data_IF_911408813606
#
_entry.id   IF_911408813606
#
_cell.length_a   1.000
_cell.length_b   1.000
_cell.length_c   1.000
_cell.angle_alpha   90.00
_cell.angle_beta   90.00
_cell.angle_gamma   90.00
#
_symmetry.space_group_name_H-M   'P 1'
#
loop_
_entity.id
_entity.type
_entity.pdbx_description
1 polymer ?
#
# COMPACT_ATOMS: atom_id res chain seq x y z
N UNK A 1 -23.70 2.79 4.13
CA UNK A 1 -24.12 2.70 3.04
C UNK A 1 -25.05 0.92 3.17
N UNK A 2 -26.26 1.28 2.19
CA UNK A 2 -27.03 -0.07 2.38
C UNK A 2 -27.86 -0.19 0.54
N UNK A 3 -28.06 -1.51 0.77
CA UNK A 3 -28.47 -2.01 -0.52
C UNK A 3 -29.62 -3.37 -0.30
N UNK A 4 -30.52 -2.75 -0.63
CA UNK A 4 -31.34 -3.23 -0.37
C UNK A 4 -32.30 -4.21 -1.41
N UNK A 5 -32.51 -5.27 -1.50
CA UNK A 5 -33.40 -6.62 -2.77
C UNK A 5 -34.41 -7.07 -2.48
N UNK A 6 -34.48 -6.73 -1.13
CA UNK A 6 -36.09 -7.59 -0.42
C UNK A 6 -36.89 -7.44 -1.48
N UNK A 7 -38.16 -8.55 -2.23
CA UNK A 7 -39.01 -8.06 -3.13
C UNK A 7 -38.62 -7.76 -4.39
N UNK A 8 -37.42 -7.36 -5.02
CA UNK A 8 -36.95 -7.11 -6.30
C UNK A 8 -36.02 -7.64 -6.47
N UNK A 9 -35.84 -7.46 -7.94
CA UNK A 9 -34.59 -8.20 -8.52
C UNK A 9 -32.85 -7.54 -8.28
N UNK A 10 -31.83 -8.16 -8.27
CA UNK A 10 -30.65 -7.38 -8.13
C UNK A 10 -30.33 -5.98 -8.80
N UNK A 11 -31.14 -5.94 -10.35
CA UNK A 11 -31.06 -4.70 -11.14
C UNK A 11 -31.90 -3.18 -10.53
N UNK A 12 -32.65 -3.78 -9.59
CA UNK A 12 -33.73 -3.06 -9.15
C UNK A 12 -33.16 -2.45 -7.83
N UNK A 13 -32.00 -3.22 -7.16
CA UNK A 13 -31.76 -2.69 -5.48
C UNK A 13 -31.74 -1.16 -5.47
N UNK A 14 -32.53 -0.95 -4.30
CA UNK A 14 -32.24 0.70 -3.51
C UNK A 14 -30.99 0.73 -2.75
N UNK A 15 -30.00 2.03 -3.46
CA UNK A 15 -29.09 2.08 -2.58
C UNK A 15 -28.68 3.01 -2.43
N UNK A 16 -28.18 3.01 -0.97
CA UNK A 16 -28.05 4.43 -0.55
C UNK A 16 -26.62 4.63 0.40
N UNK A 17 -26.42 5.77 0.10
CA UNK A 17 -25.06 6.17 0.83
C UNK A 17 -24.92 7.42 1.70
N UNK A 18 -24.48 7.15 2.77
CA UNK A 18 -24.40 8.08 3.80
C UNK A 18 -23.73 9.63 3.07
N UNK A 19 -24.45 10.78 2.88
CA UNK A 19 -23.10 11.69 1.92
C UNK A 19 -22.88 12.12 3.22
N UNK A 20 -22.13 12.25 4.63
CA UNK A 20 -21.74 12.38 5.49
C UNK A 20 -20.35 11.78 5.53
N UNK A 21 -20.28 10.76 4.82
CA UNK A 21 -19.31 9.61 5.24
C UNK A 21 -18.35 9.14 4.00
N UNK A 22 -19.57 9.44 2.76
CA UNK A 22 -18.70 9.02 1.65
C UNK A 22 -18.99 9.59 0.42
N UNK A 23 -20.10 10.21 0.11
CA UNK A 23 -20.69 11.46 -0.70
C UNK A 23 -20.84 10.47 -1.58
N UNK A 24 -20.50 10.80 -3.02
CA UNK A 24 -20.95 10.21 -4.29
C UNK A 24 -19.90 9.01 -4.70
N UNK A 25 -18.63 8.77 -3.51
CA UNK A 25 -17.53 8.26 -3.95
C UNK A 25 -17.70 6.35 -3.88
N UNK A 26 -18.60 5.93 -3.21
CA UNK A 26 -19.06 4.65 -2.69
C UNK A 26 -19.94 4.19 -3.35
N UNK A 27 -19.19 2.97 -4.00
CA UNK A 27 -20.46 2.21 -4.74
C UNK A 27 -20.35 0.25 -4.20
N UNK A 28 -21.63 -0.01 -4.36
CA UNK A 28 -21.65 -1.41 -4.02
C UNK A 28 -22.21 -2.61 -5.43
N UNK A 29 -21.14 -3.04 -5.18
CA UNK A 29 -20.98 -4.24 -6.45
C UNK A 29 -21.81 -5.36 -5.84
N UNK A 30 -22.65 -5.76 -6.59
CA UNK A 30 -23.87 -7.35 -5.74
C UNK A 30 -23.44 -8.31 -6.95
N UNK A 31 -23.00 -7.84 -7.91
CA UNK A 31 -22.89 -8.80 -8.99
C UNK A 31 -21.55 -9.70 -8.97
N UNK A 32 -20.40 -9.26 -8.12
CA UNK A 32 -19.13 -10.01 -7.80
C UNK A 32 -19.46 -11.09 -6.77
N UNK A 33 -18.68 -12.15 -6.44
CA UNK A 33 -18.62 -13.01 -5.99
C UNK A 33 -16.76 -13.56 -4.88
N UNK A 34 -17.11 -12.54 -4.08
CA UNK A 34 -17.74 -11.94 -2.97
C UNK A 34 -18.40 -10.86 -3.52
N UNK A 35 -19.37 -10.37 -2.88
CA UNK A 35 -20.13 -8.81 -3.00
C UNK A 35 -18.75 -7.69 -2.37
N UNK A 36 -18.83 -7.06 -3.87
CA UNK A 36 -18.13 -5.81 -2.89
C UNK A 36 -18.23 -4.25 -2.76
N UNK A 37 -17.75 -3.68 -1.79
CA UNK A 37 -17.96 -2.09 -1.25
C UNK A 37 -16.45 -1.76 -2.42
N UNK A 38 -16.83 -0.63 -3.49
CA UNK A 38 -15.89 0.15 -3.95
C UNK A 38 -16.07 1.50 -3.49
N UNK A 39 -14.60 1.63 -3.18
CA UNK A 39 -14.47 3.57 -2.78
C UNK A 39 -13.21 4.29 -3.44
N UNK A 40 -13.71 5.28 -4.26
CA UNK A 40 -13.19 6.06 -5.33
C UNK A 40 -11.72 7.11 -4.41
N UNK A 41 -11.35 7.73 -4.91
CA UNK A 41 -10.52 8.50 -4.74
C UNK A 41 -10.16 8.62 -2.58
N UNK A 42 -9.60 7.65 -2.43
CA UNK A 42 -9.22 6.82 -1.10
C UNK A 42 -8.33 8.31 -0.05
N UNK A 43 -9.16 8.76 0.94
CA UNK A 43 -8.50 9.74 1.64
C UNK A 43 -8.40 9.02 3.33
N UNK A 44 -7.17 9.60 3.54
CA UNK A 44 -6.33 9.06 4.92
C UNK A 44 -7.41 9.12 6.43
N UNK A 45 -8.54 10.29 5.71
CA UNK A 45 -9.93 10.15 6.80
C UNK A 45 -10.58 8.38 6.66
N UNK A 46 -10.76 8.04 5.86
CA UNK A 46 -11.46 6.67 5.28
C UNK A 46 -11.15 6.02 6.42
N UNK A 47 -9.54 5.19 6.10
CA UNK A 47 -9.33 4.43 7.28
C UNK A 47 -10.12 4.50 8.46
N UNK A 48 -10.40 2.88 8.89
CA UNK A 48 -11.20 2.33 9.93
C UNK A 48 -11.78 1.25 10.20
N UNK A 49 -12.65 0.65 11.20
CA UNK A 49 -13.13 -0.34 10.89
C UNK A 49 -14.54 -0.43 10.55
N UNK A 50 -14.74 -1.14 9.70
CA UNK A 50 -15.82 -1.01 8.11
C UNK A 50 -16.86 -2.34 9.00
N UNK A 51 -18.28 -2.53 8.93
CA UNK A 51 -19.15 -3.28 9.23
C UNK A 51 -20.01 -3.51 8.32
N UNK A 52 -19.83 -4.46 7.88
CA UNK A 52 -20.89 -5.11 6.66
C UNK A 52 -22.02 -6.07 7.15
N UNK A 53 -23.54 -5.97 7.17
CA UNK A 53 -24.53 -6.22 7.76
C UNK A 53 -25.30 -6.63 7.18
N UNK A 54 -25.70 -8.34 6.81
CA UNK A 54 -26.55 -8.56 5.68
C UNK A 54 -27.49 -9.05 6.39
N UNK A 55 -28.94 -8.79 6.36
CA UNK A 55 -30.17 -9.24 6.77
C UNK A 55 -30.85 -10.31 5.77
N UNK A 56 -30.72 -11.87 6.18
CA UNK A 56 -31.58 -12.77 5.40
C UNK A 56 -33.03 -12.84 5.96
N UNK A 57 -33.88 -13.19 4.95
CA UNK A 57 -35.72 -13.68 4.97
C UNK A 57 -35.58 -14.76 6.43
N UNK A 58 -35.11 -15.69 6.14
CA UNK A 58 -35.21 -17.08 6.39
C UNK A 58 -33.54 -17.33 7.45
N UNK A 59 -33.10 -16.37 7.59
CA UNK A 59 -31.77 -16.90 8.22
C UNK A 59 -31.35 -15.73 9.24
N UNK A 60 -30.53 -15.95 10.14
CA UNK A 60 -29.58 -14.89 11.08
C UNK A 60 -28.70 -14.06 10.07
N UNK A 61 -29.06 -12.89 10.61
CA UNK A 61 -28.36 -11.58 10.22
C UNK A 61 -26.57 -12.12 10.51
N UNK A 62 -25.88 -11.98 9.44
CA UNK A 62 -24.43 -11.97 9.65
C UNK A 62 -24.37 -10.96 9.69
N UNK A 63 -23.06 -10.55 10.34
CA UNK A 63 -21.94 -9.05 10.31
C UNK A 63 -20.56 -9.64 10.46
N UNK A 64 -19.95 -9.01 10.25
CA UNK A 64 -18.39 -8.88 9.59
C UNK A 64 -17.90 -7.58 9.47
N UNK A 65 -16.65 -7.26 10.11
CA UNK A 65 -15.76 -6.22 10.51
C UNK A 65 -14.58 -6.61 9.41
N UNK A 66 -13.99 -5.27 9.10
CA UNK A 66 -13.15 -5.39 8.24
C UNK A 66 -12.29 -4.04 8.50
N UNK A 67 -10.81 -4.48 8.57
CA UNK A 67 -10.09 -3.37 9.42
C UNK A 67 -9.52 -2.68 7.64
N UNK A 68 -9.76 -1.81 6.90
CA UNK A 68 -9.61 -0.90 6.09
C UNK A 68 -8.49 0.31 6.66
N UNK A 69 -7.11 -0.14 5.88
CA UNK A 69 -5.78 0.65 6.83
C UNK A 69 -5.22 1.12 5.15
N UNK A 70 -4.80 2.34 5.29
CA UNK A 70 -4.34 3.10 4.37
C UNK A 70 -2.92 3.36 4.44
N UNK A 71 -2.08 2.51 3.62
CA UNK A 71 -1.11 2.94 3.18
C UNK A 71 -0.40 4.34 2.25
N UNK A 72 0.72 4.96 3.00
CA UNK A 72 1.06 6.04 2.34
C UNK A 72 2.64 5.65 1.74
N UNK A 73 2.88 5.87 0.59
CA UNK A 73 4.22 5.40 0.20
C UNK A 73 5.34 6.65 0.72
N UNK A 74 6.22 6.35 0.68
CA UNK A 74 7.37 6.77 0.89
C UNK A 74 7.62 8.09 -0.15
N UNK A 75 8.29 9.69 0.47
CA UNK A 75 8.38 10.30 -0.48
C UNK A 75 9.22 10.41 -1.01
N UNK A 76 10.13 10.35 -0.51
CA UNK A 76 11.58 10.16 -1.19
C UNK A 76 12.50 9.35 -0.26
N UNK A 77 13.44 8.42 -1.83
CA UNK A 77 14.47 7.31 -1.08
C UNK A 77 15.85 8.36 -1.83
N UNK A 78 16.57 7.76 -0.83
CA UNK A 78 18.00 8.68 -0.84
C UNK A 78 19.05 6.62 -0.54
N UNK A 79 20.38 6.88 -1.28
CA UNK A 79 20.74 5.70 -1.73
C UNK A 79 22.34 6.18 -1.14
N UNK A 80 22.74 5.83 -0.11
CA UNK A 80 24.18 5.64 0.21
C UNK A 80 24.99 4.49 0.11
N UNK A 81 26.42 5.02 -0.40
CA UNK A 81 27.56 4.42 -0.09
C UNK A 81 27.66 3.77 1.58
N UNK A 82 29.02 3.41 1.92
CA UNK A 82 29.58 3.08 3.16
C UNK A 82 30.01 4.02 4.03
N UNK A 83 30.46 5.47 3.10
CA UNK A 83 30.77 6.44 3.21
C UNK A 83 29.93 7.68 3.59
N UNK A 84 28.26 6.92 3.29
CA UNK A 84 27.12 8.25 3.67
C UNK A 84 27.07 9.18 2.68
N UNK A 85 27.73 8.49 1.67
CA UNK A 85 27.73 9.60 0.39
C UNK A 85 26.37 9.80 -0.74
N UNK A 86 25.20 10.36 -1.05
CA UNK A 86 24.25 9.92 -1.70
C UNK A 86 24.64 9.39 -3.17
N UNK A 87 24.33 8.86 -3.60
CA UNK A 87 23.93 8.31 -4.87
C UNK A 87 22.59 8.53 -5.73
N UNK A 88 22.66 9.29 -6.26
CA UNK A 88 21.30 8.98 -7.06
C UNK A 88 20.74 8.48 -8.17
N UNK A 89 21.42 7.60 -9.13
CA UNK A 89 20.79 6.87 -9.81
C UNK A 89 22.15 6.22 -10.45
N UNK A 90 22.91 6.18 -9.55
CA UNK A 90 24.42 5.39 -9.99
C UNK A 90 25.40 4.94 -9.20
N UNK A 91 25.40 3.81 -9.45
CA UNK A 91 26.48 3.57 -7.92
C UNK A 91 27.44 3.05 -8.29
N UNK A 92 28.83 2.88 -8.77
CA UNK A 92 30.10 2.91 -9.13
C UNK A 92 31.14 4.11 -9.66
N UNK A 93 32.15 3.20 -10.08
CA UNK A 93 32.75 1.73 -10.64
C UNK A 93 33.37 1.45 -9.36
N UNK A 94 32.69 -0.03 -9.51
CA UNK A 94 33.01 -1.18 -8.83
C UNK A 94 34.27 -2.19 -8.84
N UNK A 95 35.06 -2.47 -7.83
CA UNK A 95 35.64 -3.52 -8.37
C UNK A 95 35.45 -4.91 -8.67
N UNK A 96 35.36 -5.67 -9.36
CA UNK A 96 34.85 -7.14 -9.91
C UNK A 96 35.57 -7.87 -8.29
N UNK A 97 34.35 -8.58 -7.77
CA UNK A 97 34.45 -9.16 -6.34
C UNK A 97 34.42 -8.34 -5.20
N UNK A 98 34.41 -6.72 -5.19
CA UNK A 98 34.41 -6.59 -4.36
C UNK A 98 33.15 -6.50 -3.51
N UNK A 99 33.21 -6.55 -2.10
CA UNK A 99 31.77 -6.25 -1.31
C UNK A 99 31.21 -4.90 -1.21
N UNK A 100 29.87 -4.66 -1.60
CA UNK A 100 29.94 -2.71 -1.35
C UNK A 100 28.79 -3.01 -0.70
N UNK A 101 28.46 -2.41 0.65
CA UNK A 101 27.53 -2.17 1.26
C UNK A 101 26.42 -1.17 0.56
N UNK A 102 25.45 -0.66 0.88
CA UNK A 102 24.64 0.11 0.16
C UNK A 102 23.05 0.60 0.99
N UNK A 103 23.69 1.68 1.44
CA UNK A 103 22.05 1.94 2.94
C UNK A 103 21.23 2.44 2.06
N UNK A 104 19.81 2.18 1.84
CA UNK A 104 18.89 2.62 1.92
C UNK A 104 17.65 3.56 2.70
N UNK A 105 18.07 4.91 2.73
CA UNK A 105 17.04 5.26 3.48
C UNK A 105 15.68 6.18 2.47
N UNK A 106 14.53 5.64 3.53
CA UNK A 106 13.38 6.23 2.89
C UNK A 106 12.45 6.98 4.17
N UNK A 107 12.73 8.01 3.39
CA UNK A 107 11.63 8.98 4.33
C UNK A 107 10.53 9.71 4.14
N UNK A 108 9.70 9.73 4.85
CA UNK A 108 7.98 9.85 4.75
C UNK A 108 7.44 8.53 4.68
N UNK A 109 6.09 9.10 4.09
CA UNK A 109 5.12 7.70 4.41
C UNK A 109 4.61 7.50 5.83
N UNK A 110 3.34 6.90 5.89
CA UNK A 110 2.64 7.16 6.53
C UNK A 110 1.79 5.78 7.02
N UNK A 111 2.18 4.67 8.20
CA UNK A 111 1.07 3.68 7.93
C UNK A 111 0.27 3.74 9.44
N UNK A 112 -0.95 3.55 9.50
CA UNK A 112 -2.14 3.74 9.76
C UNK A 112 -2.34 2.63 11.38
N UNK A 113 -1.11 2.08 11.68
CA UNK A 113 -1.58 1.54 13.06
C UNK A 113 -1.35 2.26 14.30
N UNK A 114 -2.68 2.80 14.58
CA UNK A 114 -3.22 2.59 16.14
C UNK A 114 -2.45 2.60 17.42
N UNK A 115 -0.98 1.60 17.15
CA UNK A 115 0.18 1.49 18.53
C UNK A 115 1.33 2.54 18.15
N UNK A 116 1.45 3.02 17.23
CA UNK A 116 2.45 3.80 16.93
C UNK A 116 2.42 5.70 16.60
N UNK A 117 3.11 6.35 16.90
CA UNK A 117 3.19 7.61 17.10
C UNK A 117 2.56 7.86 15.80
N UNK A 118 2.25 9.03 15.66
CA UNK A 118 1.98 9.67 14.13
C UNK A 118 3.07 10.01 13.95
N UNK A 119 4.19 9.83 13.68
CA UNK A 119 5.56 10.12 13.34
C UNK A 119 5.56 9.56 11.57
N UNK A 120 6.83 10.28 10.95
CA UNK A 120 7.31 10.04 9.63
C UNK A 120 7.92 8.93 10.08
N UNK A 121 7.36 7.66 9.43
CA UNK A 121 8.08 6.40 9.42
C UNK A 121 9.33 6.37 8.56
N UNK A 122 10.67 6.82 9.10
CA UNK A 122 11.84 7.19 8.61
C UNK A 122 12.28 5.78 9.08
N UNK A 123 12.25 4.66 7.46
CA UNK A 123 12.66 3.73 7.92
C UNK A 123 13.84 3.49 6.56
N UNK A 124 15.02 3.15 7.92
CA UNK A 124 16.39 2.65 7.29
C UNK A 124 16.67 1.35 6.64
N UNK A 125 16.58 0.85 5.89
CA UNK A 125 17.05 -0.29 5.76
C UNK A 125 18.87 -0.46 5.17
N UNK A 126 19.30 -1.64 5.33
CA UNK A 126 20.67 -1.55 5.04
C UNK A 126 20.77 -2.92 4.21
N UNK A 127 21.20 -2.90 3.11
CA UNK A 127 21.08 -4.65 2.34
C UNK A 127 22.56 -4.68 1.70
N UNK A 128 23.03 -5.07 2.04
CA UNK A 128 24.33 -6.46 1.72
C UNK A 128 24.44 -6.59 0.69
N UNK A 129 24.77 -5.75 -0.83
CA UNK A 129 24.62 -6.62 -2.15
C UNK A 129 25.94 -6.76 -2.08
N UNK A 130 26.20 -8.11 -2.82
CA UNK A 130 27.30 -9.04 -3.32
C UNK A 130 27.46 -8.69 -4.98
N UNK A 131 28.54 -8.10 -5.65
CA UNK A 131 28.13 -8.05 -6.90
C UNK A 131 28.94 -9.61 -7.52
N UNK A 132 28.23 -10.31 -8.11
CA UNK A 132 28.59 -11.50 -8.94
C UNK A 132 28.61 -11.58 -10.40
N UNK A 133 29.88 -11.04 -10.78
CA UNK A 133 29.91 -11.15 -12.17
C UNK A 133 29.15 -12.13 -13.31
N UNK A 134 29.14 -11.43 -14.65
CA UNK A 134 29.27 -12.46 -15.98
C UNK A 134 29.86 -11.46 -16.70
N UNK A 135 31.19 -11.69 -16.68
CA UNK A 135 32.28 -11.89 -17.77
C UNK A 135 32.64 -10.24 -18.26
N UNK A 136 33.70 -10.31 -17.92
CA UNK A 136 35.25 -9.45 -19.34
C UNK A 136 34.91 -7.78 -19.28
N UNK A 137 35.57 -7.12 -18.44
CA UNK A 137 36.12 -5.94 -19.00
C UNK A 137 35.53 -4.84 -18.99
N UNK A 138 35.69 -3.49 -18.23
CA UNK A 138 34.91 -2.21 -17.94
C UNK A 138 34.30 -2.79 -16.74
N UNK A 139 34.48 -1.17 -15.84
CA UNK A 139 34.17 -1.01 -14.50
C UNK A 139 32.00 -1.15 -14.79
N UNK A 140 32.01 -1.74 -13.70
CA UNK A 140 29.95 -2.12 -14.46
C UNK A 140 29.34 -0.76 -13.45
N UNK A 141 28.82 -0.09 -14.61
CA UNK A 141 27.61 0.74 -13.99
C UNK A 141 26.45 0.30 -13.50
N UNK A 142 25.66 -0.13 -12.48
CA UNK A 142 24.13 -0.66 -11.84
C UNK A 142 23.18 0.52 -11.90
N UNK A 143 22.31 0.56 -12.44
CA UNK A 143 21.03 1.32 -12.13
C UNK A 143 20.07 0.56 -11.48
N UNK A 144 20.31 1.46 -9.82
CA UNK A 144 19.31 0.63 -9.29
C UNK A 144 18.02 1.58 -9.41
N UNK A 145 17.09 0.33 -9.38
CA UNK A 145 15.20 0.75 -9.87
C UNK A 145 15.00 0.92 -8.74
N UNK A 146 15.06 0.26 -7.21
CA UNK A 146 13.47 0.00 -6.36
C UNK A 146 14.30 -0.39 -5.20
N UNK A 147 14.38 0.10 -4.18
CA UNK A 147 14.35 -0.41 -2.51
C UNK A 147 12.66 -0.62 -2.34
N UNK A 148 12.23 -1.89 -2.42
CA UNK A 148 11.12 -2.59 -1.88
C UNK A 148 10.47 -2.43 -0.24
N UNK A 149 9.78 -1.82 -0.10
CA UNK A 149 8.69 -1.36 0.99
C UNK A 149 8.39 -3.13 1.23
N UNK A 150 8.26 -4.42 2.29
CA UNK A 150 7.58 -4.76 2.47
C UNK A 150 6.07 -4.63 2.96
#
# INVERSE_FOLDING_TARGET
MCFDVRGRQSTQAKLWSSPDAFGPRAFFRASTNPAALLIDNIHLSDEGVYRCRVDFKNSPTRNSKVNFTIIVPPTKIFIYDDHRIEKSNLVGPYNEGSDVNLICEVRGGLHGDQNSSPGPVDTTYSENMRFISTILGDTFESSISSCRTL
#
